data_IF_213967386777
#
_entry.id   IF_213967386777
#
_cell.length_a   1.000
_cell.length_b   1.000
_cell.length_c   1.000
_cell.angle_alpha   90.00
_cell.angle_beta   90.00
_cell.angle_gamma   90.00
#
_symmetry.space_group_name_H-M   'P 1'
#
loop_
_entity.id
_entity.type
_entity.pdbx_description
1 polymer ?
#
# COMPACT_ATOMS: atom_id res chain seq x y z
N UNK A 1 -3.95 10.79 -9.58
CA UNK A 1 -4.30 10.19 -8.33
C UNK A 1 -5.49 8.85 -8.31
N UNK A 2 -6.23 8.86 -9.41
CA UNK A 2 -7.76 8.10 -9.26
C UNK A 2 -7.23 6.24 -9.22
N UNK A 3 -6.42 6.52 -10.08
CA UNK A 3 -5.67 5.14 -10.45
C UNK A 3 -4.83 3.97 -9.53
N UNK A 4 -4.60 4.95 -8.26
CA UNK A 4 -4.18 4.24 -6.89
C UNK A 4 -5.43 3.98 -6.03
N UNK A 5 -6.27 4.29 -6.40
CA UNK A 5 -7.49 4.40 -5.41
C UNK A 5 -8.43 2.84 -5.49
N UNK A 6 -8.44 2.46 -4.68
CA UNK A 6 -8.47 0.99 -4.04
C UNK A 6 -8.36 -0.24 -3.21
N UNK A 7 -9.06 -1.30 -2.89
CA UNK A 7 -8.79 -2.21 -2.29
C UNK A 7 -7.41 -2.97 -3.36
N UNK A 8 -6.43 -3.10 -2.47
CA UNK A 8 -5.29 -3.94 -3.23
C UNK A 8 -4.70 -5.14 -1.96
N UNK A 9 -4.45 -6.02 -2.84
CA UNK A 9 -3.62 -7.24 -2.18
C UNK A 9 -2.16 -7.12 -1.80
N UNK A 10 -1.28 -7.66 -0.94
CA UNK A 10 -0.14 -7.28 -1.22
C UNK A 10 0.23 -8.68 -1.03
N UNK A 11 1.07 -8.65 -2.29
CA UNK A 11 1.93 -9.98 -2.57
C UNK A 11 3.94 -10.01 -2.20
N UNK A 12 4.14 -10.64 -1.53
CA UNK A 12 5.45 -10.15 -1.63
C UNK A 12 6.41 -10.73 -2.69
N UNK A 13 7.01 -10.11 -3.31
CA UNK A 13 7.50 -10.88 -4.74
C UNK A 13 9.38 -11.10 -4.35
N UNK A 14 10.11 -10.30 -3.14
CA UNK A 14 10.99 -10.65 -2.67
C UNK A 14 11.72 -9.78 -1.63
N UNK A 15 12.68 -10.60 -1.35
CA UNK A 15 13.58 -8.96 -0.03
C UNK A 15 13.45 -9.95 1.13
N UNK A 16 13.74 -9.07 2.03
CA UNK A 16 13.65 -9.38 3.85
C UNK A 16 12.23 -9.17 4.16
N UNK A 17 11.33 -8.75 3.65
CA UNK A 17 9.84 -8.73 3.75
C UNK A 17 9.73 -10.24 4.51
N UNK A 18 8.58 -10.37 5.59
CA UNK A 18 7.67 -11.14 6.21
C UNK A 18 6.76 -11.89 5.32
N UNK A 19 5.96 -13.13 5.88
CA UNK A 19 5.00 -13.55 4.80
C UNK A 19 3.89 -12.40 4.75
N UNK A 20 3.83 -11.89 3.80
CA UNK A 20 2.81 -11.07 3.48
C UNK A 20 1.46 -11.33 3.92
N UNK A 21 0.92 -12.00 4.44
CA UNK A 21 0.01 -12.76 3.87
C UNK A 21 -1.10 -12.35 4.61
N UNK A 22 -2.66 -12.13 4.08
CA UNK A 22 -3.67 -11.52 3.96
C UNK A 22 -3.61 -9.52 4.64
N UNK A 23 -1.91 -9.63 4.01
CA UNK A 23 -1.89 -7.65 3.96
C UNK A 23 -2.34 -7.09 3.19
N UNK A 24 -3.29 -6.45 3.60
CA UNK A 24 -3.91 -5.30 2.18
C UNK A 24 -4.14 -4.39 2.57
N UNK A 25 -3.42 -3.22 1.48
CA UNK A 25 -3.90 -1.81 1.15
C UNK A 25 -5.36 -1.23 0.56
N UNK A 26 -5.36 -0.33 1.46
CA UNK A 26 -6.62 0.80 1.25
C UNK A 26 -6.19 2.06 1.06
N UNK A 27 -6.58 2.24 -0.61
CA UNK A 27 -6.05 3.58 -0.97
C UNK A 27 -7.06 4.25 -1.19
N UNK A 28 -7.28 5.77 -0.88
CA UNK A 28 -8.25 6.87 -0.89
C UNK A 28 -7.46 8.40 -1.10
N UNK A 29 -7.38 8.60 -2.18
CA UNK A 29 -7.04 10.27 -2.76
C UNK A 29 -5.47 10.05 -2.27
N UNK A 30 -5.08 11.06 -1.07
CA UNK A 30 -3.83 11.34 -1.09
C UNK A 30 -3.60 10.36 -0.12
N UNK A 31 -4.14 9.01 0.82
CA UNK A 31 -3.96 8.62 1.87
C UNK A 31 -4.18 7.06 1.78
N UNK A 32 -4.06 6.46 2.56
CA UNK A 32 -4.50 5.00 2.95
C UNK A 32 -4.04 4.15 4.19
N UNK A 33 -4.36 3.31 3.96
CA UNK A 33 -4.58 2.27 5.29
C UNK A 33 -3.61 1.11 4.84
N UNK A 34 -3.03 0.43 5.37
CA UNK A 34 -2.51 -1.04 5.11
C UNK A 34 -3.20 -1.79 6.94
N UNK A 35 -4.24 -2.84 6.10
CA UNK A 35 -4.41 -3.55 7.34
C UNK A 35 -3.97 -5.13 7.19
N UNK A 36 -3.55 -5.69 8.05
CA UNK A 36 -3.01 -6.90 8.55
C UNK A 36 -4.08 -7.68 9.22
N UNK A 37 -4.47 -8.49 8.90
CA UNK A 37 -5.53 -9.60 9.85
C UNK A 37 -6.93 -8.14 10.46
N UNK A 38 -7.31 -8.85 11.52
CA UNK A 38 -8.28 -8.31 11.87
C UNK A 38 -8.01 -6.88 12.92
N UNK A 39 -6.81 -6.54 13.68
CA UNK A 39 -6.34 -5.90 14.50
C UNK A 39 -5.44 -4.39 13.94
N UNK A 40 -4.74 -5.09 13.24
CA UNK A 40 -3.40 -3.94 12.69
C UNK A 40 -3.74 -3.36 11.36
N UNK A 41 -3.47 -2.11 11.86
CA UNK A 41 -3.96 -0.90 10.53
C UNK A 41 -3.24 0.19 11.10
N UNK A 42 -2.07 0.31 9.84
CA UNK A 42 -1.58 1.52 9.74
C UNK A 42 -1.60 2.36 8.56
N UNK A 43 -1.78 4.12 9.09
CA UNK A 43 -2.01 4.47 8.32
C UNK A 43 -0.59 5.03 7.18
N UNK A 44 -0.70 5.49 6.10
CA UNK A 44 -0.26 5.89 5.33
C UNK A 44 -0.44 7.15 4.64
N UNK A 45 0.32 8.07 4.31
CA UNK A 45 0.16 9.07 3.16
C UNK A 45 1.35 8.78 2.06
N UNK A 46 -0.06 9.70 0.58
CA UNK A 46 0.49 9.20 -0.60
C UNK A 46 1.23 10.39 -1.26
N UNK A 47 2.31 10.27 -2.07
CA UNK A 47 3.36 11.58 -2.37
C UNK A 47 3.28 11.18 -3.51
N UNK A 48 2.75 10.55 -4.56
CA UNK A 48 2.93 10.41 -6.24
C UNK A 48 2.50 8.87 -5.95
N UNK A 49 3.41 8.33 -6.32
CA UNK A 49 3.36 6.99 -6.64
C UNK A 49 4.15 6.82 -4.95
N UNK A 50 4.96 7.45 -4.19
CA UNK A 50 5.02 6.85 -3.00
C UNK A 50 4.66 7.10 -1.82
N UNK A 51 4.59 6.23 -0.80
CA UNK A 51 3.48 5.07 0.45
C UNK A 51 4.28 5.87 1.44
N UNK A 52 4.12 6.57 2.28
CA UNK A 52 4.99 6.87 3.50
C UNK A 52 4.48 6.51 4.90
N UNK A 53 4.48 5.95 5.51
CA UNK A 53 3.85 5.14 6.62
C UNK A 53 4.24 6.36 7.98
N UNK A 54 2.75 6.35 8.56
CA UNK A 54 2.59 7.43 9.86
C UNK A 54 3.43 6.69 11.06
N UNK A 55 3.29 7.54 12.56
CA UNK A 55 4.37 7.15 13.85
C UNK A 55 3.54 5.75 14.20
N UNK A 56 3.73 4.75 14.28
CA UNK A 56 5.50 4.61 14.88
C UNK A 56 6.07 3.82 13.73
N UNK A 57 5.88 3.71 12.42
CA UNK A 57 6.40 3.30 11.23
C UNK A 57 7.17 4.41 10.57
N UNK A 58 7.33 5.67 10.78
CA UNK A 58 7.71 6.72 9.87
C UNK A 58 8.81 6.46 9.36
N UNK A 59 9.50 5.48 9.48
CA UNK A 59 11.41 5.11 8.55
C UNK A 59 10.77 4.27 7.41
N UNK A 60 9.34 3.74 7.29
CA UNK A 60 8.87 2.50 5.93
C UNK A 60 8.70 3.66 4.69
N UNK A 61 8.89 3.60 3.57
CA UNK A 61 8.69 4.19 2.42
C UNK A 61 8.56 3.02 1.22
N UNK A 62 7.19 3.16 0.87
CA UNK A 62 7.36 2.11 0.33
C UNK A 62 6.86 2.96 -1.30
N UNK A 63 7.73 2.79 -3.09
CA UNK A 63 7.92 3.02 -3.68
C UNK A 63 7.17 2.24 -4.69
N UNK A 64 5.95 2.95 -5.56
CA UNK A 64 4.72 2.25 -6.18
C UNK A 64 5.53 2.62 -8.16
N UNK A 65 5.39 1.36 -8.55
CA UNK A 65 5.49 1.46 -10.33
C UNK A 65 4.81 1.08 -10.76
N UNK A 66 3.80 1.77 -11.68
CA UNK A 66 2.54 0.81 -12.38
C UNK A 66 3.30 -0.12 -13.16
N UNK A 67 2.55 -1.54 -12.99
CA UNK A 67 2.78 -2.45 -13.77
C UNK A 67 1.52 -2.99 -14.21
N UNK A 68 0.99 -2.09 -15.59
CA UNK A 68 -0.39 -2.54 -15.89
C UNK A 68 -1.48 -2.04 -15.42
N UNK A 69 -1.97 -3.06 -14.88
CA UNK A 69 -3.52 -3.07 -14.23
C UNK A 69 -3.23 -3.20 -12.74
N UNK A 70 -1.73 -4.00 -12.33
CA UNK A 70 -1.51 -3.88 -11.20
C UNK A 70 -0.11 -2.79 -10.60
N UNK A 71 0.18 -3.11 -9.64
CA UNK A 71 1.81 -2.25 -9.09
C UNK A 71 2.81 -3.00 -8.17
N UNK A 72 3.87 -2.72 -8.95
CA UNK A 72 4.86 -3.03 -8.22
C UNK A 72 5.38 -1.96 -6.90
N UNK A 73 5.65 -2.48 -6.14
CA UNK A 73 6.41 -2.02 -4.62
C UNK A 73 7.91 -2.14 -3.95
N UNK A 74 8.03 -1.47 -3.94
CA UNK A 74 10.13 -1.45 -3.78
C UNK A 74 9.57 -0.90 -1.76
N UNK A 75 9.76 -1.73 -0.70
CA UNK A 75 9.78 -1.15 0.30
C UNK A 75 11.21 -1.18 0.97
N UNK A 76 11.53 0.69 1.40
CA UNK A 76 12.33 0.52 1.69
C UNK A 76 12.42 1.13 3.17
N UNK A 77 13.52 1.32 4.03
CA UNK A 77 13.60 1.90 5.28
C UNK A 77 15.11 2.48 5.26
N UNK A 78 14.40 3.54 5.85
CA UNK A 78 16.35 4.53 6.05
C UNK A 78 16.35 4.97 5.01
N UNK A 79 15.84 4.95 3.51
CA UNK A 79 16.53 4.84 2.32
C UNK A 79 17.26 3.77 1.96
N UNK A 80 17.14 2.45 2.43
CA UNK A 80 17.93 1.43 2.07
C UNK A 80 16.43 0.29 1.26
N UNK A 81 16.58 -0.31 0.51
CA UNK A 81 15.63 -1.26 0.09
C UNK A 81 15.94 -2.89 0.88
N UNK A 82 14.76 -2.87 1.50
CA UNK A 82 14.84 -4.35 2.24
C UNK A 82 14.08 -5.58 1.52
N UNK A 83 13.06 -4.71 1.16
CA UNK A 83 11.98 -5.83 0.09
C UNK A 83 11.45 -5.36 -0.93
N UNK A 84 10.48 -6.18 -1.58
CA UNK A 84 9.79 -6.15 -2.64
C UNK A 84 8.25 -6.92 -2.33
N UNK A 85 6.86 -6.19 -3.31
CA UNK A 85 6.25 -6.07 -2.99
C UNK A 85 5.53 -6.24 -4.59
N UNK A 86 3.92 -7.02 -4.71
CA UNK A 86 3.07 -6.20 -6.03
C UNK A 86 1.84 -6.19 -5.05
N UNK A 87 1.12 -5.06 -5.93
CA UNK A 87 -0.32 -4.81 -5.28
C UNK A 87 -0.80 -5.27 -6.42
N UNK A 88 -1.83 -6.42 -6.17
CA UNK A 88 -3.06 -6.99 -7.02
C UNK A 88 -4.29 -6.34 -6.60
N UNK A 89 -5.28 -5.75 -7.10
CA UNK A 89 -6.44 -5.38 -7.46
C UNK A 89 -7.23 -6.14 -6.92
N UNK A 90 -7.59 -6.08 -5.85
CA UNK A 90 -9.14 -7.15 -5.28
C UNK A 90 -10.52 -6.29 -5.28
N UNK A 91 -10.72 -5.10 -5.22
CA UNK A 91 -11.88 -4.74 -4.66
C UNK A 91 -11.62 -2.74 -5.63
N UNK A 92 -12.45 -2.26 -5.87
CA UNK A 92 -13.18 -0.74 -5.88
C UNK A 92 -13.09 -0.12 -4.17
N UNK A 93 -12.38 0.72 -3.89
CA UNK A 93 -12.40 1.07 -2.46
C UNK A 93 -13.79 1.71 -2.22
N UNK A 94 -15.02 1.42 -2.41
CA UNK A 94 -16.09 2.30 -1.88
C UNK A 94 -16.10 3.56 -2.02
N UNK A 95 -16.19 3.99 -3.31
CA UNK A 95 -16.99 5.25 -3.20
C UNK A 95 -17.22 5.72 -2.08
N UNK A 96 -17.41 6.37 -1.55
CA UNK A 96 -19.04 7.44 -0.69
C UNK A 96 -20.04 7.17 -1.23
N UNK A 97 -20.70 6.84 -1.73
CA UNK A 97 -22.12 7.18 -2.70
C UNK A 97 -22.52 8.61 -1.83
N UNK A 98 -22.62 9.16 -3.01
CA UNK A 98 -22.37 11.22 -2.68
C UNK A 98 -23.92 11.16 -2.08
N UNK A 99 -23.78 11.66 -1.31
CA UNK A 99 -24.98 12.21 -0.22
C UNK A 99 -25.67 13.31 -1.27
N UNK A 100 -26.95 12.73 -1.57
CA UNK A 100 -28.36 13.45 -2.12
C UNK A 100 -28.69 14.29 -1.18
#
# INVERSE_FOLDING_TARGET
MAELDGLWEVQRTGGALPPMIGVRKRIQGSGGETTLGPFLRVPFDIDGLTLRYRRPLRGFVDELEPAGLDFHGRATFRGREYGQFSLRRIGASPSRPAEK
#
